data_IF_091875696633
#
_entry.id   IF_091875696633
#
_cell.length_a   1.000
_cell.length_b   1.000
_cell.length_c   1.000
_cell.angle_alpha   90.00
_cell.angle_beta   90.00
_cell.angle_gamma   90.00
#
_symmetry.space_group_name_H-M   'P 1'
#
loop_
_entity.id
_entity.type
_entity.pdbx_description
1 polymer ?
#
# COMPACT_ATOMS: atom_id res chain seq x y z
N UNK A 1 2.13 -15.94 20.31
CA UNK A 1 2.46 -15.58 19.01
C UNK A 1 2.94 -15.81 17.79
N UNK A 2 3.19 -16.20 16.27
CA UNK A 2 3.80 -16.52 15.53
C UNK A 2 4.92 -15.53 15.01
N UNK A 3 6.32 -15.72 14.48
CA UNK A 3 6.79 -14.83 14.09
C UNK A 3 6.30 -14.05 13.05
N UNK A 4 5.50 -14.35 12.17
CA UNK A 4 4.79 -13.40 10.97
C UNK A 4 3.59 -12.30 11.91
N UNK A 5 3.06 -12.83 12.71
CA UNK A 5 2.39 -11.48 13.80
C UNK A 5 3.29 -10.68 14.05
N UNK A 6 4.16 -10.93 14.77
CA UNK A 6 5.26 -10.13 15.91
C UNK A 6 5.82 -9.34 14.45
N UNK A 7 6.02 -9.51 13.01
CA UNK A 7 6.69 -8.38 12.11
C UNK A 7 5.62 -7.72 11.50
N UNK A 8 4.22 -8.57 11.42
CA UNK A 8 2.92 -7.60 11.50
C UNK A 8 2.73 -6.31 12.52
N UNK A 9 2.77 -6.76 13.71
CA UNK A 9 2.46 -5.72 14.80
C UNK A 9 4.00 -4.55 14.99
N UNK A 10 4.66 -5.72 14.73
CA UNK A 10 6.01 -4.28 14.80
C UNK A 10 5.70 -3.18 12.97
N UNK A 11 5.14 -3.44 12.13
CA UNK A 11 4.74 -2.91 11.55
C UNK A 11 3.88 -1.74 11.64
N UNK A 12 3.33 -2.10 11.93
CA UNK A 12 1.78 -1.51 12.76
C UNK A 12 2.51 -0.18 13.93
N UNK A 13 3.55 -0.29 14.26
CA UNK A 13 4.54 0.17 15.30
C UNK A 13 5.43 1.10 14.97
N UNK A 14 6.07 0.96 13.63
CA UNK A 14 6.47 1.31 12.70
C UNK A 14 6.06 2.64 12.10
N UNK A 15 4.71 2.68 12.27
CA UNK A 15 4.09 3.89 11.44
C UNK A 15 3.98 5.01 12.25
N UNK A 16 3.67 4.92 13.06
CA UNK A 16 3.97 6.01 14.13
C UNK A 16 5.25 6.95 14.27
N UNK A 17 6.45 5.81 13.99
CA UNK A 17 7.75 6.73 14.03
C UNK A 17 7.79 7.29 12.83
N UNK A 18 7.35 6.59 12.03
CA UNK A 18 8.04 6.88 10.51
C UNK A 18 7.12 8.70 10.57
N UNK A 19 5.91 8.28 11.12
CA UNK A 19 5.17 9.44 10.89
C UNK A 19 5.64 10.84 11.59
N UNK A 20 6.18 10.65 12.78
CA UNK A 20 6.99 11.40 13.56
C UNK A 20 8.55 12.05 13.00
N UNK A 21 9.29 10.83 12.31
CA UNK A 21 10.21 11.24 11.93
C UNK A 21 10.13 11.66 10.38
N UNK A 22 8.90 11.82 9.37
CA UNK A 22 8.81 13.12 8.60
C UNK A 22 8.27 14.29 8.96
N UNK A 23 7.80 14.24 9.93
CA UNK A 23 7.16 15.28 10.66
C UNK A 23 8.34 16.15 10.98
N UNK A 24 9.55 15.78 11.35
CA UNK A 24 10.76 16.33 12.06
C UNK A 24 11.47 16.93 11.17
N UNK A 25 11.23 16.19 9.71
CA UNK A 25 11.75 16.65 8.89
C UNK A 25 13.57 15.71 8.53
N UNK A 26 13.05 14.48 9.41
CA UNK A 26 14.34 13.51 9.65
C UNK A 26 14.17 12.67 7.85
N UNK A 27 14.05 13.15 6.79
CA UNK A 27 13.71 12.45 5.62
C UNK A 27 14.46 11.25 5.34
N UNK A 28 15.53 10.98 5.95
CA UNK A 28 16.51 10.06 5.41
C UNK A 28 16.15 8.42 6.42
N UNK A 29 15.46 8.88 7.43
CA UNK A 29 15.37 8.29 8.90
C UNK A 29 13.68 7.76 8.60
N UNK A 30 13.10 8.33 8.18
CA UNK A 30 11.64 8.30 7.44
C UNK A 30 11.80 7.56 6.33
N UNK A 31 12.58 7.64 5.35
CA UNK A 31 12.63 6.40 4.36
C UNK A 31 12.93 4.92 4.67
N UNK A 32 14.45 4.54 6.04
CA UNK A 32 14.59 4.14 6.23
C UNK A 32 13.40 2.97 7.13
N UNK A 33 13.09 3.34 7.81
CA UNK A 33 11.70 3.11 8.40
C UNK A 33 10.97 2.43 7.38
N UNK A 34 10.42 2.92 6.34
CA UNK A 34 9.09 3.27 5.45
C UNK A 34 9.89 1.19 4.54
N UNK A 35 11.34 1.61 4.05
CA UNK A 35 12.05 0.66 3.25
C UNK A 35 12.14 -0.51 4.48
N UNK A 36 12.64 -0.81 5.46
CA UNK A 36 12.47 -1.63 6.76
C UNK A 36 11.38 -2.35 6.78
N UNK A 37 10.11 -1.13 6.80
CA UNK A 37 8.75 -1.99 7.01
C UNK A 37 8.26 -2.97 6.05
N UNK A 38 8.62 -2.19 4.71
CA UNK A 38 8.47 -2.64 3.51
C UNK A 38 8.83 -3.91 3.28
N UNK A 39 10.30 -4.09 3.57
CA UNK A 39 10.89 -5.52 3.47
C UNK A 39 10.12 -6.83 4.68
N UNK A 40 9.58 -6.43 5.54
CA UNK A 40 9.35 -6.87 6.50
C UNK A 40 7.62 -7.55 5.92
N UNK A 41 7.21 -6.68 5.32
CA UNK A 41 5.90 -6.94 5.04
C UNK A 41 6.09 -8.45 3.85
N UNK A 42 7.07 -7.83 2.81
CA UNK A 42 7.01 -9.22 1.81
C UNK A 42 8.24 -10.58 2.64
N UNK A 43 8.60 -10.46 3.99
CA UNK A 43 8.97 -11.88 4.28
C UNK A 43 7.89 -12.39 5.26
N UNK A 44 7.25 -11.58 5.60
CA UNK A 44 6.38 -11.93 6.69
C UNK A 44 5.20 -13.24 6.06
N UNK A 45 4.61 -12.94 4.67
CA UNK A 45 3.99 -13.10 3.90
C UNK A 45 4.55 -14.61 3.42
N UNK A 46 5.96 -14.32 3.09
CA UNK A 46 6.83 -15.50 2.44
C UNK A 46 6.81 -16.45 3.41
N UNK A 47 7.43 -16.53 5.00
CA UNK A 47 7.03 -16.80 5.87
C UNK A 47 6.05 -18.01 6.52
N UNK A 48 5.29 -17.35 6.17
CA UNK A 48 3.52 -17.42 6.47
C UNK A 48 3.74 -18.79 5.87
N UNK A 49 3.75 -18.26 4.40
CA UNK A 49 3.66 -19.47 3.17
C UNK A 49 3.59 -20.74 3.47
N UNK A 50 5.42 -20.80 3.64
CA UNK A 50 6.86 -21.69 3.67
C UNK A 50 6.07 -22.95 5.32
N UNK A 51 6.06 -22.11 5.91
CA UNK A 51 6.00 -22.61 7.13
C UNK A 51 4.45 -23.29 7.53
N UNK A 52 3.28 -22.65 6.73
CA UNK A 52 1.77 -23.14 6.83
C UNK A 52 1.84 -22.22 8.41
N UNK A 53 1.91 -20.93 8.91
CA UNK A 53 2.00 -20.24 9.81
C UNK A 53 0.94 -19.21 10.10
N UNK A 54 -0.18 -19.73 9.15
CA UNK A 54 -0.98 -18.92 8.79
C UNK A 54 -2.39 -18.75 10.10
N UNK A 55 -2.25 -17.61 10.82
CA UNK A 55 -3.25 -17.48 12.04
C UNK A 55 -4.89 -16.53 11.22
N UNK A 56 -5.69 -16.19 12.20
CA UNK A 56 -6.83 -15.44 12.17
C UNK A 56 -6.32 -14.14 12.27
N UNK A 57 -5.56 -13.65 12.85
CA UNK A 57 -5.14 -12.40 13.01
C UNK A 57 -3.99 -11.85 12.04
N UNK A 58 -3.24 -12.57 11.60
CA UNK A 58 -2.52 -12.24 10.11
C UNK A 58 -3.48 -12.13 9.11
N UNK A 59 -4.59 -13.41 8.79
CA UNK A 59 -5.32 -12.89 7.73
C UNK A 59 -6.24 -11.31 7.39
N UNK A 60 -6.17 -10.99 9.05
CA UNK A 60 -6.94 -9.72 8.90
C UNK A 60 -6.25 -8.07 8.66
N UNK A 61 -4.79 -8.35 9.85
CA UNK A 61 -4.13 -7.40 10.37
C UNK A 61 -2.87 -6.95 9.00
N UNK A 62 -2.37 -8.37 8.03
CA UNK A 62 -1.27 -8.31 7.37
C UNK A 62 -2.14 -7.45 6.16
N UNK A 63 -3.41 -7.39 4.87
CA UNK A 63 -3.42 -6.70 4.38
C UNK A 63 -4.06 -5.03 4.86
N UNK A 64 -3.92 -4.68 6.84
CA UNK A 64 -4.23 -3.62 6.71
C UNK A 64 -3.26 -2.80 6.83
N UNK A 65 -2.17 -3.96 7.85
CA UNK A 65 -0.60 -2.91 7.60
C UNK A 65 0.22 -2.49 6.54
N UNK A 66 -0.09 -3.59 5.54
CA UNK A 66 0.74 -3.18 4.30
C UNK A 66 -0.14 -1.87 3.44
N UNK A 67 -0.79 -1.41 4.12
CA UNK A 67 -1.51 -0.44 3.41
C UNK A 67 -1.69 1.25 4.74
N UNK A 68 -1.67 0.52 5.67
CA UNK A 68 -1.44 1.56 6.46
C UNK A 68 -0.05 2.78 6.51
N UNK A 69 1.03 1.77 6.18
CA UNK A 69 1.93 2.69 6.01
C UNK A 69 2.54 3.32 5.06
N UNK A 70 1.65 3.12 4.00
CA UNK A 70 1.70 3.59 2.07
C UNK A 70 0.67 4.95 2.27
N UNK A 71 -0.68 4.92 2.79
CA UNK A 71 -1.56 5.74 2.82
C UNK A 71 -0.98 6.68 4.01
N UNK A 72 -0.10 6.38 4.96
CA UNK A 72 0.30 7.99 6.11
C UNK A 72 1.42 8.32 5.37
N UNK A 73 2.09 7.84 4.42
CA UNK A 73 2.87 8.54 3.72
C UNK A 73 2.26 9.17 2.69
N UNK A 74 1.50 8.91 1.91
CA UNK A 74 0.52 9.99 0.83
C UNK A 74 -0.17 11.04 1.67
N UNK A 75 -0.33 10.35 2.95
CA UNK A 75 -1.35 11.36 3.80
C UNK A 75 -0.37 12.50 4.39
N UNK A 76 0.41 12.53 4.78
CA UNK A 76 2.12 13.63 4.74
C UNK A 76 2.55 13.99 3.59
N UNK A 77 3.06 13.55 2.70
CA UNK A 77 2.98 14.07 1.19
C UNK A 77 1.66 15.06 0.48
N UNK A 78 0.56 14.78 1.09
CA UNK A 78 -0.33 15.89 0.83
C UNK A 78 -0.55 17.13 1.88
N UNK A 79 -0.12 17.05 2.68
CA UNK A 79 -0.14 18.12 3.77
C UNK A 79 1.25 18.83 3.47
N UNK A 80 2.46 18.28 3.20
CA UNK A 80 3.54 19.14 2.84
C UNK A 80 3.25 19.51 1.43
N UNK A 81 2.46 19.47 0.87
CA UNK A 81 2.37 20.00 -0.78
C UNK A 81 2.91 19.32 -1.84
N UNK A 82 3.20 17.70 -1.67
CA UNK A 82 4.13 17.14 -2.38
C UNK A 82 3.47 16.76 -3.41
N UNK A 83 1.90 16.28 -3.09
CA UNK A 83 1.23 15.76 -3.98
C UNK A 83 -0.04 16.04 -3.66
N UNK A 84 -1.04 16.19 -4.78
CA UNK A 84 -2.26 17.15 -4.54
C UNK A 84 -3.49 16.11 -3.71
N UNK A 85 -4.54 16.31 -2.87
CA UNK A 85 -5.17 16.12 -2.19
C UNK A 85 -5.91 14.95 -2.91
N UNK A 86 -6.45 15.33 -4.36
CA UNK A 86 -7.62 14.62 -5.12
C UNK A 86 -6.80 13.38 -5.64
N UNK A 87 -5.54 12.84 -5.71
CA UNK A 87 -5.26 12.24 -6.54
C UNK A 87 -5.22 10.65 -5.12
N UNK A 88 -4.96 11.19 -4.10
CA UNK A 88 -5.30 10.38 -2.59
C UNK A 88 -6.60 9.97 -2.66
N UNK A 89 -7.88 10.45 -2.67
CA UNK A 89 -9.01 10.35 -3.02
C UNK A 89 -9.15 9.54 -4.04
N UNK A 90 -8.17 9.23 -5.55
CA UNK A 90 -8.45 8.65 -6.42
C UNK A 90 -8.02 7.34 -5.95
N UNK A 91 -6.58 6.81 -5.34
CA UNK A 91 -6.05 5.74 -4.87
C UNK A 91 -7.22 5.10 -3.86
N UNK A 92 -8.13 5.92 -2.68
CA UNK A 92 -8.53 5.31 -1.55
C UNK A 92 -9.73 4.28 -2.20
N UNK A 93 -10.70 5.68 -3.15
CA UNK A 93 -11.77 5.14 -3.71
C UNK A 93 -11.60 4.02 -4.58
N UNK A 94 -10.93 3.68 -4.89
CA UNK A 94 -9.97 2.66 -5.76
C UNK A 94 -9.79 0.95 -4.92
N UNK A 95 -8.76 1.56 -3.83
CA UNK A 95 -8.84 0.66 -2.85
C UNK A 95 -9.92 -0.07 -1.99
N UNK A 96 -11.22 0.95 -1.38
CA UNK A 96 -12.01 0.77 -0.50
C UNK A 96 -13.26 -0.35 -2.12
N UNK A 97 -13.16 0.52 -3.01
CA UNK A 97 -14.27 -0.74 -4.08
C UNK A 97 -13.47 -1.68 -4.56
N UNK A 98 -12.42 -2.01 -4.61
CA UNK A 98 -11.80 -3.76 -4.14
C UNK A 98 -11.97 -4.16 -3.64
N UNK A 99 -11.40 -3.78 -2.35
CA UNK A 99 -11.95 -4.36 -1.04
C UNK A 99 -13.27 -4.53 -1.22
N UNK A 100 -14.44 -3.74 -1.27
CA UNK A 100 -16.10 -4.39 -0.90
C UNK A 100 -16.41 -5.15 -2.14
N UNK A 101 -16.49 -5.30 -3.47
CA UNK A 101 -16.12 -6.45 -4.02
C UNK A 101 -15.26 -7.65 -3.49
N UNK A 102 -14.56 -7.61 -2.70
CA UNK A 102 -13.72 -8.70 -2.60
C UNK A 102 -14.78 -9.41 -1.61
N UNK A 103 -15.20 -8.35 -0.77
CA UNK A 103 -15.79 -9.05 0.81
C UNK A 103 -17.12 -9.52 0.55
N UNK A 104 -17.71 -8.85 -1.10
CA UNK A 104 -19.42 -9.70 -1.42
C UNK A 104 -19.04 -10.85 -1.92
N UNK A 105 -18.44 -10.48 -2.84
CA UNK A 105 -17.77 -11.90 -3.93
C UNK A 105 -17.42 -13.09 -2.29
N UNK A 106 -16.77 -13.19 -1.49
CA UNK A 106 -15.92 -14.01 -0.56
C UNK A 106 -17.28 -14.68 0.27
N UNK A 107 -18.51 -13.62 0.56
CA UNK A 107 -19.91 -13.51 1.40
C UNK A 107 -20.78 -14.54 0.47
N UNK A 108 -20.47 -14.93 -0.69
CA UNK A 108 -21.38 -15.56 -1.97
C UNK A 108 -19.89 -16.55 -2.00
N UNK A 109 -19.41 -17.27 -1.17
CA UNK A 109 -18.14 -18.38 -1.46
C UNK A 109 -17.28 -18.08 -2.83
N UNK A 110 -17.32 -16.94 -3.51
CA UNK A 110 -16.92 -16.80 -4.76
C UNK A 110 -14.95 -16.19 -4.49
N UNK A 111 -14.28 -16.76 -4.80
CA UNK A 111 -12.69 -16.45 -4.07
C UNK A 111 -12.37 -15.60 -5.78
N UNK A 112 -12.01 -14.24 -5.74
CA UNK A 112 -11.41 -13.63 -6.59
C UNK A 112 -10.15 -13.40 -6.37
N UNK A 113 -8.75 -13.69 -7.43
CA UNK A 113 -8.04 -13.80 -7.65
C UNK A 113 -7.19 -12.16 -7.34
N UNK A 114 -6.24 -11.95 -6.88
CA UNK A 114 -5.61 -10.42 -7.32
C UNK A 114 -4.98 -10.03 -8.27
N UNK A 115 -5.35 -8.92 -9.21
CA UNK A 115 -5.19 -9.17 -10.44
C UNK A 115 -3.84 -8.07 -10.80
N UNK A 116 -2.96 -8.60 -12.20
CA UNK A 116 -1.45 -8.38 -12.18
C UNK A 116 -1.43 -6.96 -12.26
N UNK A 117 -2.60 -6.04 -12.76
CA UNK A 117 -2.67 -4.26 -12.36
C UNK A 117 -2.20 -3.97 -11.33
N UNK A 118 -3.52 -4.96 -10.58
CA UNK A 118 -3.03 -4.05 -8.98
C UNK A 118 -1.73 -4.38 -8.19
N UNK A 119 -1.21 -5.54 -8.80
CA UNK A 119 0.45 -5.73 -8.37
C UNK A 119 0.96 -4.90 -8.86
N UNK A 120 1.15 -4.39 -10.01
CA UNK A 120 2.24 -3.08 -10.32
C UNK A 120 1.87 -1.64 -10.13
N UNK A 121 1.03 -1.58 -9.82
CA UNK A 121 0.49 0.19 -9.01
C UNK A 121 0.89 -0.08 -7.65
N UNK A 122 0.72 -1.65 -6.67
CA UNK A 122 1.67 -1.16 -5.31
C UNK A 122 2.98 -1.18 -5.39
N UNK A 123 3.65 -1.93 -6.47
CA UNK A 123 5.20 -1.90 -6.52
C UNK A 123 5.30 -0.13 -7.01
N UNK A 124 4.64 0.32 -7.94
CA UNK A 124 4.76 1.88 -8.18
C UNK A 124 4.67 2.62 -7.46
N UNK A 125 3.62 2.37 -6.65
CA UNK A 125 3.79 3.16 -5.16
C UNK A 125 4.16 3.14 -4.14
N UNK A 126 4.93 2.32 -4.17
CA UNK A 126 6.09 2.06 -3.03
C UNK A 126 7.51 2.79 -3.29
N UNK A 127 7.98 2.58 -4.73
CA UNK A 127 8.79 3.24 -5.36
C UNK A 127 8.65 4.59 -5.47
N UNK A 128 7.27 5.47 -5.72
CA UNK A 128 6.96 6.32 -6.02
C UNK A 128 7.04 7.35 -4.62
N UNK A 129 6.54 6.63 -3.39
CA UNK A 129 6.97 7.17 -2.05
C UNK A 129 8.27 6.92 -1.68
N UNK A 130 9.33 6.17 -1.76
CA UNK A 130 10.89 6.21 -1.39
C UNK A 130 11.39 6.95 -2.34
N UNK A 131 11.15 7.14 -3.30
CA UNK A 131 11.92 8.30 -4.35
C UNK A 131 11.29 10.10 -3.62
N UNK A 132 10.39 9.82 -3.67
CA UNK A 132 9.21 11.44 -3.21
C UNK A 132 9.61 12.03 -1.76
N UNK A 133 10.21 10.83 -0.52
CA UNK A 133 10.60 11.16 0.61
C UNK A 133 12.09 12.10 0.52
N UNK A 134 13.16 11.41 -0.52
CA UNK A 134 14.29 11.85 -0.63
C UNK A 134 13.96 13.29 -1.85
N UNK A 135 12.87 13.93 -2.31
CA UNK A 135 13.20 14.47 -3.54
C UNK A 135 13.72 16.14 -2.54
N UNK A 136 13.48 16.88 -1.53
CA UNK A 136 14.12 17.70 -0.80
C UNK A 136 16.09 18.03 -1.17
N UNK A 137 16.36 16.59 -0.92
CA UNK A 137 17.77 16.46 -1.21
C UNK A 137 18.54 16.65 -3.06
N UNK A 138 17.52 16.01 -3.68
CA UNK A 138 17.70 15.99 -5.28
C UNK A 138 16.50 16.05 -6.22
N UNK A 139 16.82 17.52 -6.58
CA UNK A 139 15.68 18.00 -8.02
C UNK A 139 15.39 16.77 -8.66
N UNK A 140 16.22 16.44 -9.19
CA UNK A 140 16.41 15.56 -10.65
C UNK A 140 15.44 14.08 -10.06
N UNK A 141 15.75 13.54 -8.51
CA UNK A 141 15.36 12.41 -7.91
C UNK A 141 13.35 13.06 -7.73
N UNK A 142 13.59 14.39 -7.66
CA UNK A 142 11.79 14.63 -7.89
C UNK A 142 11.03 14.37 -8.95
N UNK A 143 11.39 14.71 -10.26
CA UNK A 143 10.90 14.55 -11.33
C UNK A 143 10.58 12.97 -11.54
N UNK A 144 11.39 12.13 -11.34
CA UNK A 144 11.88 10.48 -10.92
C UNK A 144 10.60 10.04 -10.40
N UNK A 145 9.96 10.54 -9.09
CA UNK A 145 9.40 10.26 -8.35
C UNK A 145 8.12 10.63 -8.49
N UNK A 146 7.60 11.34 -8.99
CA UNK A 146 6.70 12.22 -9.79
C UNK A 146 5.89 11.55 -10.97
N UNK A 147 6.90 11.08 -11.89
CA UNK A 147 6.59 10.44 -13.39
C UNK A 147 6.28 8.93 -12.42
N UNK A 148 6.97 8.32 -11.48
CA UNK A 148 6.47 7.21 -10.69
C UNK A 148 4.85 7.20 -10.01
N UNK A 149 4.96 8.03 -9.43
CA UNK A 149 3.69 8.22 -8.53
C UNK A 149 2.41 8.83 -10.06
N UNK A 150 2.53 9.92 -10.67
CA UNK A 150 1.45 9.64 -11.89
C UNK A 150 1.22 8.18 -12.36
N UNK A 151 2.32 7.53 -12.58
CA UNK A 151 2.33 6.25 -13.62
C UNK A 151 1.56 5.40 -12.79
N UNK A 152 1.73 5.21 -10.83
CA UNK A 152 0.94 4.39 -10.46
C UNK A 152 -0.45 4.92 -9.96
N UNK A 153 -0.56 6.05 -10.51
CA UNK A 153 -2.04 6.88 -10.21
C UNK A 153 -2.79 6.03 -11.43
N UNK A 154 -2.17 6.43 -13.11
CA UNK A 154 -3.07 5.61 -14.02
C UNK A 154 -3.19 4.53 -13.97
N UNK A 155 -2.15 3.33 -13.45
CA UNK A 155 -2.28 1.89 -13.16
C UNK A 155 -3.44 1.95 -11.94
N UNK A 156 -3.56 2.67 -10.94
CA UNK A 156 -4.58 2.55 -9.90
C UNK A 156 -6.01 2.66 -10.95
N UNK A 157 -6.20 3.76 -11.14
CA UNK A 157 -7.54 4.12 -12.40
C UNK A 157 -7.69 2.68 -13.22
N UNK A 158 -6.89 2.32 -14.20
CA UNK A 158 -7.17 0.85 -14.85
C UNK A 158 -7.49 -0.16 -14.45
N UNK A 159 -6.56 -0.32 -12.97
CA UNK A 159 -6.45 -1.60 -12.59
C UNK A 159 -8.41 -1.34 -12.06
N UNK A 160 -8.76 -0.44 -11.25
CA UNK A 160 -10.13 -0.47 -10.93
C UNK A 160 -10.88 -0.91 -11.88
N UNK A 161 -11.12 -0.30 -13.26
CA UNK A 161 -12.25 -0.34 -13.65
C UNK A 161 -11.69 -1.76 -14.38
N UNK A 162 -10.93 -2.29 -14.87
CA UNK A 162 -10.51 -3.90 -15.29
C UNK A 162 -11.39 -4.58 -14.21
N UNK A 163 -10.74 -3.97 -12.87
CA UNK A 163 -11.24 -4.97 -11.99
C UNK A 163 -12.71 -5.35 -11.72
N UNK A 164 -13.51 -4.23 -11.42
CA UNK A 164 -15.20 -4.01 -12.17
C UNK A 164 -15.47 -4.82 -13.14
N UNK A 165 -15.26 -4.49 -14.31
CA UNK A 165 -15.28 -4.96 -15.55
C UNK A 165 -14.94 -7.19 -15.21
N UNK A 166 -13.89 -7.34 -14.57
CA UNK A 166 -13.81 -8.61 -15.04
C UNK A 166 -14.83 -9.25 -13.96
N UNK A 167 -15.28 -8.70 -12.92
CA UNK A 167 -16.13 -9.39 -11.58
C UNK A 167 -17.63 -8.46 -11.75
N UNK A 168 -17.85 -7.87 -12.85
CA UNK A 168 -19.29 -7.89 -13.09
C UNK A 168 -20.75 -8.71 -12.56
N UNK A 169 -20.40 -9.80 -12.12
CA UNK A 169 -21.23 -10.74 -12.10
C UNK A 169 -21.83 -10.64 -10.66
N UNK A 170 -20.88 -10.27 -9.55
CA UNK A 170 -20.97 -9.52 -8.35
C UNK A 170 -21.89 -8.76 -7.99
N UNK A 171 -22.17 -7.56 -9.04
CA UNK A 171 -22.93 -6.50 -9.19
C UNK A 171 -24.63 -6.79 -9.45
N UNK A 172 -24.65 -8.35 -10.27
CA UNK A 172 -25.53 -8.49 -10.80
C UNK A 172 -27.06 -9.71 -10.37
N UNK A 173 -26.38 -9.83 -8.84
CA UNK A 173 -27.46 -10.61 -8.25
C UNK A 173 -28.02 -9.37 -7.02
#
# INVERSE_FOLDING_TARGET
MNLPNKLTLARIIAVPFFIATYMMDMRIIALVIFILASITDMLDGKIARKYNLITNFGKIMDPLADKILVYAAFCLMVADGTIPAWTLVIILCREFLVAGVRTVAASEGIVIAADMAGKIKTVLQMFAVCVLIIKPYHVFLGYIGYALFYAALVMTVYSGFNYVIKNKQVFSN
#
